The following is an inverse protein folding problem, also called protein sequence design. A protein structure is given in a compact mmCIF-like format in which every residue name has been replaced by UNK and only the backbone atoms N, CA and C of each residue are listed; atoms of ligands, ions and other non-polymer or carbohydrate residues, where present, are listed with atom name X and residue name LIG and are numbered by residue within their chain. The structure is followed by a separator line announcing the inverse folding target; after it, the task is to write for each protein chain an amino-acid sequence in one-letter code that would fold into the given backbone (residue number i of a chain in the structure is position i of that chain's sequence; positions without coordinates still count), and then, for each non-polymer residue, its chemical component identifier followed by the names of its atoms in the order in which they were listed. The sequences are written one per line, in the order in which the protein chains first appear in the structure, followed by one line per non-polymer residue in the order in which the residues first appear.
data_IF_785422291924
#
_entry.id   IF_785422291924
#
_cell.length_a   1.000
_cell.length_b   1.000
_cell.length_c   1.000
_cell.angle_alpha   90.00
_cell.angle_beta   90.00
_cell.angle_gamma   90.00
#
_symmetry.space_group_name_H-M   'P 1'
#
loop_
_entity.id
_entity.type
_entity.pdbx_description
1 polymer ?
#
# COMPACT_ATOMS: atom_id res chain seq x y z
N UNK A 1 -21.00 12.19 -46.64
CA UNK A 1 -21.48 10.69 -46.39
C UNK A 1 -20.26 9.89 -45.44
N UNK A 2 -21.17 9.98 -43.47
CA UNK A 2 -20.68 9.78 -42.14
C UNK A 2 -21.04 8.04 -42.30
N UNK A 3 -19.92 7.88 -42.41
CA UNK A 3 -19.80 6.74 -41.59
C UNK A 3 -20.12 5.91 -40.17
N UNK A 4 -21.18 5.79 -39.79
CA UNK A 4 -21.74 5.23 -38.33
C UNK A 4 -20.74 3.99 -38.32
N UNK A 5 -19.84 3.84 -36.83
CA UNK A 5 -19.26 3.31 -36.84
C UNK A 5 -20.58 2.58 -35.76
N UNK A 6 -20.50 1.04 -36.23
CA UNK A 6 -21.48 0.04 -35.64
C UNK A 6 -20.69 -0.11 -33.99
N UNK A 7 -21.05 0.49 -32.73
CA UNK A 7 -20.70 -0.35 -31.38
C UNK A 7 -21.40 -1.70 -31.50
N UNK A 8 -20.28 -2.51 -31.52
CA UNK A 8 -20.57 -3.98 -31.59
C UNK A 8 -21.05 -3.95 -29.60
N UNK A 9 -22.33 -4.04 -29.34
CA UNK A 9 -23.05 -3.93 -28.37
C UNK A 9 -22.78 -6.13 -27.76
N UNK A 10 -21.65 -5.82 -27.27
CA UNK A 10 -21.20 -7.19 -26.40
C UNK A 10 -22.18 -7.56 -25.41
N UNK A 11 -23.42 -8.65 -26.09
CA UNK A 11 -24.32 -8.83 -24.95
C UNK A 11 -23.61 -9.85 -24.33
N UNK A 12 -23.01 -9.39 -22.62
CA UNK A 12 -22.67 -9.93 -21.65
C UNK A 12 -23.43 -10.65 -20.93
N UNK A 13 -23.56 -11.92 -20.99
CA UNK A 13 -24.45 -12.70 -20.43
C UNK A 13 -24.64 -12.38 -18.69
N UNK A 14 -25.82 -12.38 -18.11
CA UNK A 14 -26.13 -12.16 -17.01
C UNK A 14 -25.79 -13.22 -15.76
N UNK A 15 -24.91 -13.20 -15.16
CA UNK A 15 -24.27 -13.76 -14.44
C UNK A 15 -24.88 -13.63 -12.88
N UNK A 16 -25.35 -14.33 -11.68
CA UNK A 16 -26.14 -14.43 -10.61
C UNK A 16 -25.06 -15.09 -9.51
N UNK A 17 -24.48 -14.54 -8.94
CA UNK A 17 -24.61 -15.48 -7.62
C UNK A 17 -25.28 -15.38 -5.89
N UNK A 18 -25.92 -16.22 -5.49
CA UNK A 18 -26.70 -15.97 -3.74
C UNK A 18 -25.70 -16.36 -3.02
N UNK A 19 -25.79 -15.14 -1.90
CA UNK A 19 -25.21 -14.97 -1.01
C UNK A 19 -24.36 -16.20 -0.12
N UNK A 20 -25.54 -17.16 -0.40
CA UNK A 20 -25.69 -18.46 0.08
C UNK A 20 -24.82 -19.30 -0.74
N UNK A 21 -24.05 -19.04 -1.58
CA UNK A 21 -23.31 -19.68 -2.60
C UNK A 21 -22.50 -19.48 -2.46
N UNK A 22 -21.89 -18.12 -1.33
CA UNK A 22 -20.15 -17.81 -1.72
C UNK A 22 -20.11 -18.12 -0.09
N UNK A 23 -18.60 -19.26 -0.06
CA UNK A 23 -17.75 -19.24 1.17
C UNK A 23 -17.36 -18.28 1.74
N UNK A 24 -17.56 -18.07 2.99
CA UNK A 24 -16.61 -16.96 3.92
C UNK A 24 -15.40 -17.19 4.00
N UNK A 25 -14.27 -16.03 3.60
CA UNK A 25 -13.21 -16.43 3.86
C UNK A 25 -12.92 -15.38 5.28
N UNK A 26 -12.05 -16.13 6.20
CA UNK A 26 -11.25 -15.37 7.22
C UNK A 26 -10.54 -14.64 6.51
N UNK A 27 -10.13 -13.43 7.08
CA UNK A 27 -9.59 -12.10 6.74
C UNK A 27 -8.23 -12.22 8.16
N UNK A 28 -7.14 -12.49 7.10
CA UNK A 28 -5.80 -12.43 8.07
C UNK A 28 -5.51 -10.99 8.14
N UNK A 29 -4.61 -10.47 9.21
CA UNK A 29 -4.35 -9.08 10.13
C UNK A 29 -2.75 -9.02 10.24
N UNK A 30 -2.42 -7.93 9.38
CA UNK A 30 -0.90 -7.45 9.57
C UNK A 30 -1.46 -6.81 11.86
N UNK A 31 -2.50 -6.26 11.63
CA UNK A 31 -2.62 -5.02 12.61
C UNK A 31 -3.90 -5.37 12.83
N UNK A 32 -4.93 -5.86 13.71
CA UNK A 32 -6.45 -6.05 13.84
C UNK A 32 -6.91 -5.38 15.09
N UNK A 33 -7.47 -4.09 14.45
CA UNK A 33 -8.58 -4.24 13.05
C UNK A 33 -8.35 -3.27 12.23
N UNK A 34 -7.32 -2.90 12.11
CA UNK A 34 -6.56 -1.90 11.31
C UNK A 34 -6.01 -1.98 10.02
N UNK A 35 -5.04 -2.94 10.20
CA UNK A 35 -4.46 -3.69 8.70
C UNK A 35 -4.69 -4.77 8.78
N UNK A 36 -5.34 -4.83 7.25
CA UNK A 36 -5.80 -6.44 6.88
C UNK A 36 -4.63 -6.54 6.38
N UNK A 37 -3.73 -8.18 5.91
CA UNK A 37 -3.09 -8.35 4.63
C UNK A 37 -4.32 -8.29 3.23
N UNK A 38 -3.48 -8.39 2.03
CA UNK A 38 -4.01 -8.25 0.91
C UNK A 38 -5.64 -7.03 0.96
N UNK A 39 -5.01 -5.79 0.91
CA UNK A 39 -6.00 -4.86 1.30
C UNK A 39 -4.91 -3.76 0.99
N UNK A 40 -5.93 -2.52 1.23
CA UNK A 40 -5.05 -1.06 1.01
C UNK A 40 -5.91 -0.55 2.14
N UNK A 41 -4.99 0.06 3.24
CA UNK A 41 -5.81 1.37 4.41
C UNK A 41 -5.19 2.22 4.18
N UNK A 42 -5.90 3.57 4.17
CA UNK A 42 -5.80 4.47 4.35
C UNK A 42 -5.78 5.35 5.49
N UNK A 43 -4.65 6.11 5.93
CA UNK A 43 -4.66 6.52 7.64
C UNK A 43 -4.85 7.93 7.01
N UNK A 44 -5.77 8.64 7.57
CA UNK A 44 -6.09 9.97 7.09
C UNK A 44 -5.97 10.90 8.76
N UNK A 45 -5.73 12.46 8.67
CA UNK A 45 -6.03 13.43 9.40
C UNK A 45 -4.65 14.51 9.01
N UNK A 46 -5.35 15.34 9.81
CA UNK A 46 -4.52 16.77 9.47
C UNK A 46 -3.01 16.93 9.33
N UNK A 47 -2.28 17.99 8.48
CA UNK A 47 -0.60 17.93 8.97
C UNK A 47 -0.60 18.36 10.48
N UNK A 48 0.58 17.27 10.79
CA UNK A 48 0.98 17.39 12.26
C UNK A 48 0.52 16.59 13.70
N UNK A 49 -0.52 15.89 13.12
CA UNK A 49 -1.61 14.45 13.72
C UNK A 49 -0.69 13.53 14.14
N UNK A 50 0.87 13.43 13.54
CA UNK A 50 1.59 12.39 14.14
C UNK A 50 1.37 11.19 12.54
N UNK A 51 0.34 11.37 11.48
CA UNK A 51 0.23 10.17 10.60
C UNK A 51 1.85 9.13 10.74
N UNK A 52 3.09 9.95 9.92
CA UNK A 52 4.05 9.29 9.61
C UNK A 52 4.98 8.93 10.74
N UNK A 53 5.15 9.44 11.91
CA UNK A 53 5.07 8.56 13.07
C UNK A 53 4.91 7.69 13.68
N UNK A 54 3.43 7.60 13.30
CA UNK A 54 2.48 6.52 13.47
C UNK A 54 3.49 5.52 12.74
N UNK A 55 2.89 5.56 11.45
CA UNK A 55 4.03 4.83 10.58
C UNK A 55 5.28 3.90 9.81
N UNK A 56 6.00 4.68 10.70
CA UNK A 56 7.35 4.50 11.38
C UNK A 56 7.51 3.65 12.88
N UNK A 57 7.06 4.04 13.41
CA UNK A 57 6.73 3.12 14.77
C UNK A 57 6.53 2.11 14.62
N UNK A 58 5.02 2.07 13.84
CA UNK A 58 4.79 0.82 13.37
C UNK A 58 6.23 -0.34 12.45
N UNK A 59 6.46 0.49 11.94
CA UNK A 59 7.47 -0.53 10.75
C UNK A 59 8.87 -0.54 11.32
N UNK A 60 8.74 0.39 12.42
CA UNK A 60 9.91 -0.12 13.70
C UNK A 60 10.00 -1.52 14.72
N UNK A 61 8.35 -1.42 14.81
CA UNK A 61 8.37 -3.09 15.66
C UNK A 61 8.10 -4.08 14.87
N UNK A 62 7.61 -3.77 13.43
CA UNK A 62 7.70 -4.69 12.50
C UNK A 62 8.89 -5.81 11.96
N UNK A 63 10.07 -4.36 11.96
CA UNK A 63 10.91 -4.74 11.40
C UNK A 63 12.14 -5.35 12.30
N UNK A 64 11.37 -6.09 13.67
CA UNK A 64 12.17 -6.46 14.72
C UNK A 64 11.63 -7.56 15.01
N UNK A 65 10.09 -8.07 14.49
CA UNK A 65 9.35 -9.03 14.73
C UNK A 65 9.14 -8.98 16.20
N UNK A 66 8.69 -7.46 16.88
CA UNK A 66 8.24 -7.00 17.91
C UNK A 66 6.69 -6.79 17.86
N UNK A 67 5.46 -7.33 18.51
CA UNK A 67 4.37 -7.61 18.59
C UNK A 67 3.42 -5.82 18.46
N UNK A 68 2.58 -5.89 17.82
CA UNK A 68 1.87 -4.40 17.34
C UNK A 68 1.08 -4.29 18.36
N UNK A 69 0.85 -2.85 19.05
CA UNK A 69 -0.13 -2.64 20.14
C UNK A 69 -1.31 -3.11 20.00
N UNK A 70 -1.92 -3.46 20.99
CA UNK A 70 -3.20 -4.35 21.40
C UNK A 70 -3.45 -5.63 20.87
N UNK A 71 -2.53 -5.74 20.23
CA UNK A 71 -2.38 -7.49 19.89
C UNK A 71 -1.96 -8.18 21.04
N UNK A 72 -2.79 -9.63 20.65
CA UNK A 72 -2.74 -10.64 22.13
C UNK A 72 -1.05 -11.94 21.34
N UNK A 73 -0.56 -11.43 20.17
CA UNK A 73 0.75 -11.90 20.55
C UNK A 73 2.02 -11.30 20.78
N UNK A 74 3.02 -12.90 20.98
CA UNK A 74 4.17 -12.20 22.12
C UNK A 74 5.10 -11.75 21.11
N UNK A 75 5.17 -13.07 20.44
CA UNK A 75 6.56 -12.72 19.35
C UNK A 75 6.10 -12.97 17.57
N UNK A 76 6.42 -12.16 16.89
CA UNK A 76 6.00 -12.31 15.33
C UNK A 76 7.48 -12.11 14.52
N UNK A 77 7.61 -12.94 13.53
CA UNK A 77 8.87 -12.96 12.81
C UNK A 77 8.97 -11.58 11.91
N UNK A 78 10.31 -11.16 12.02
CA UNK A 78 10.78 -9.96 11.54
C UNK A 78 9.91 -10.42 9.71
N UNK A 79 10.03 -8.63 9.71
CA UNK A 79 9.10 -8.11 8.60
C UNK A 79 9.86 -7.16 8.28
N UNK A 80 10.31 -7.38 6.40
CA UNK A 80 10.61 -6.10 5.47
C UNK A 80 9.59 -5.43 5.08
N UNK A 81 9.72 -4.14 5.21
CA UNK A 81 8.89 -2.87 5.11
C UNK A 81 8.94 -2.13 3.90
N UNK A 82 8.55 -1.73 3.15
CA UNK A 82 9.33 -0.56 1.94
C UNK A 82 8.10 0.36 2.65
N UNK A 83 9.18 1.51 2.26
CA UNK A 83 8.81 2.85 2.63
C UNK A 83 8.90 3.78 1.73
N UNK A 84 8.47 4.87 1.20
CA UNK A 84 8.21 5.61 0.23
C UNK A 84 7.78 6.98 0.56
N UNK A 85 8.23 8.16 0.22
CA UNK A 85 7.98 9.23 0.84
C UNK A 85 8.74 10.58 -0.25
N UNK A 86 7.69 11.50 -0.78
CA UNK A 86 8.52 12.68 -1.20
C UNK A 86 8.02 13.97 -0.75
N UNK A 87 8.07 13.88 0.40
CA UNK A 87 8.23 14.82 1.68
C UNK A 87 9.03 15.11 2.66
N UNK A 88 9.58 13.79 3.19
CA UNK A 88 10.26 13.82 3.96
C UNK A 88 11.31 13.49 3.10
N UNK A 89 12.95 13.96 3.81
CA UNK A 89 14.65 13.01 3.03
C UNK A 89 14.24 11.54 3.45
N UNK A 90 15.09 10.53 3.42
CA UNK A 90 14.95 9.54 3.82
C UNK A 90 16.56 9.71 4.71
N UNK A 91 17.39 10.27 4.54
CA UNK A 91 18.72 10.62 5.27
C UNK A 91 18.81 10.99 6.35
N UNK A 92 18.12 12.31 6.33
CA UNK A 92 17.63 13.47 7.20
C UNK A 92 16.44 13.21 8.10
N UNK A 93 15.49 12.58 8.17
CA UNK A 93 14.41 12.77 8.69
C UNK A 93 13.62 11.27 8.90
N UNK A 94 13.62 10.39 7.48
CA UNK A 94 12.95 8.78 7.91
C UNK A 94 13.47 7.96 8.51
N UNK A 95 15.16 7.94 8.11
CA UNK A 95 16.01 7.02 9.14
C UNK A 95 16.51 7.02 10.27
N UNK A 96 16.65 8.51 10.17
CA UNK A 96 16.75 9.29 12.16
C UNK A 96 15.45 8.62 12.58
N UNK A 97 14.39 8.92 12.79
CA UNK A 97 13.56 8.44 13.08
C UNK A 97 12.95 7.08 13.31
N UNK A 98 13.01 6.46 12.32
CA UNK A 98 12.62 4.98 12.11
C UNK A 98 14.05 4.48 13.35
N UNK A 99 15.25 4.71 12.92
CA UNK A 99 16.11 3.96 14.20
C UNK A 99 15.83 4.76 15.61
N UNK A 100 15.44 5.96 15.75
CA UNK A 100 14.99 6.71 17.01
C UNK A 100 13.65 5.46 17.69
N UNK A 101 12.86 5.27 17.11
CA UNK A 101 11.53 4.05 17.44
C UNK A 101 12.56 3.01 17.49
N UNK A 102 13.76 2.88 17.38
CA UNK A 102 14.07 1.35 17.94
C UNK A 102 14.38 0.30 16.74
N UNK A 103 14.27 0.75 14.92
CA UNK A 103 13.70 -0.05 13.62
C UNK A 103 14.89 -1.06 13.72
N UNK A 104 14.72 -2.24 13.24
CA UNK A 104 16.10 -2.32 12.46
C UNK A 104 16.49 -2.08 10.84
N UNK A 105 17.29 -1.70 10.39
CA UNK A 105 17.81 -0.88 9.24
C UNK A 105 17.55 -1.83 8.02
N UNK A 106 18.33 -2.98 8.15
CA UNK A 106 18.19 -4.21 7.36
C UNK A 106 16.76 -4.61 7.02
N UNK A 107 15.65 -4.41 7.84
CA UNK A 107 14.35 -4.52 7.18
C UNK A 107 13.53 -3.53 6.45
N UNK A 108 13.96 -1.90 6.53
CA UNK A 108 13.67 -1.22 6.03
C UNK A 108 14.07 -0.86 4.67
N UNK A 109 13.47 -0.76 3.64
CA UNK A 109 14.08 -0.69 2.14
C UNK A 109 13.25 0.50 1.69
N UNK A 110 13.73 1.24 0.23
CA UNK A 110 13.65 2.24 -0.47
C UNK A 110 13.23 1.79 -2.11
N UNK A 111 12.81 2.34 -2.60
CA UNK A 111 13.03 1.80 -4.12
C UNK A 111 13.45 3.48 -4.90
N UNK A 112 14.55 3.14 -5.73
CA UNK A 112 14.76 4.51 -5.62
C UNK A 112 14.02 5.30 -7.32
N UNK A 113 14.50 6.46 -7.23
CA UNK A 113 13.33 7.39 -7.95
C UNK A 113 13.95 7.97 -8.61
N UNK A 114 15.60 7.57 -9.03
CA UNK A 114 16.29 8.83 -9.60
C UNK A 114 16.09 8.86 -10.60
N UNK A 115 15.69 7.80 -12.39
CA UNK A 115 15.46 8.78 -13.37
C UNK A 115 13.84 8.42 -13.33
N UNK A 116 12.94 8.26 -12.94
CA UNK A 116 11.33 8.09 -13.17
C UNK A 116 10.89 8.06 -11.69
N UNK A 117 10.12 8.79 -11.27
CA UNK A 117 8.83 8.85 -9.75
C UNK A 117 7.97 7.70 -10.05
N UNK A 118 7.85 7.03 -8.95
CA UNK A 118 6.82 5.50 -8.66
C UNK A 118 5.72 5.92 -8.67
N UNK A 119 4.71 5.42 -9.40
CA UNK A 119 3.62 5.38 -9.64
C UNK A 119 2.62 4.30 -9.09
N UNK A 120 1.47 4.18 -8.75
CA UNK A 120 1.22 3.03 -8.08
C UNK A 120 0.58 1.31 -9.02
N UNK A 121 0.65 1.89 -10.62
CA UNK A 121 1.12 1.03 -11.17
C UNK A 121 2.45 0.47 -11.80
N UNK A 122 3.56 0.89 -11.36
CA UNK A 122 4.82 0.71 -11.34
C UNK A 122 5.08 -0.65 -11.23
N UNK A 123 5.78 -0.91 -11.88
CA UNK A 123 6.24 -2.88 -11.89
C UNK A 123 7.74 -2.98 -10.65
N UNK A 124 8.33 -1.47 -10.55
CA UNK A 124 9.32 -1.91 -9.35
C UNK A 124 8.82 -1.90 -8.27
N UNK A 125 7.78 -1.62 -7.52
CA UNK A 125 6.52 -2.25 -6.40
C UNK A 125 6.26 -3.42 -6.06
N UNK A 126 5.97 -4.19 -7.47
CA UNK A 126 5.92 -5.37 -7.38
C UNK A 126 6.82 -6.32 -7.10
N UNK A 127 8.12 -6.07 -8.24
CA UNK A 127 9.61 -6.58 -7.74
C UNK A 127 10.16 -6.14 -6.58
N UNK A 128 9.96 -5.32 -5.98
CA UNK A 128 10.51 -5.18 -4.54
C UNK A 128 9.71 -6.23 -3.73
N UNK A 129 8.02 -6.05 -3.88
CA UNK A 129 7.45 -7.05 -3.05
C UNK A 129 8.11 -8.22 -3.29
N UNK A 130 8.14 -8.81 -4.22
CA UNK A 130 8.77 -10.00 -4.50
C UNK A 130 10.13 -10.23 -4.20
N UNK A 131 10.96 -9.11 -4.55
CA UNK A 131 11.98 -9.88 -4.29
C UNK A 131 12.68 -9.90 -2.55
N UNK A 132 12.07 -8.80 -1.90
CA UNK A 132 12.37 -8.56 -0.32
C UNK A 132 11.72 -9.02 0.32
N UNK A 133 10.15 -10.01 -0.29
CA UNK A 133 9.17 -10.49 0.44
C UNK A 133 8.56 -9.35 1.63
N UNK A 134 8.44 -8.36 1.31
CA UNK A 134 7.85 -7.40 1.85
C UNK A 134 6.59 -7.57 1.99
N UNK A 135 6.21 -7.37 3.76
CA UNK A 135 5.02 -7.50 4.40
C UNK A 135 3.72 -6.12 4.77
N UNK A 136 4.31 -5.18 4.33
CA UNK A 136 3.96 -3.52 4.54
C UNK A 136 4.64 -2.51 3.21
N UNK A 137 3.85 -2.38 2.42
CA UNK A 137 4.18 -1.00 1.72
C UNK A 137 3.53 0.08 2.20
N UNK A 138 4.22 1.56 2.55
CA UNK A 138 3.98 2.62 3.00
C UNK A 138 4.29 3.52 1.88
N UNK A 139 3.31 4.12 1.59
CA UNK A 139 2.90 5.80 0.68
C UNK A 139 2.87 6.92 1.48
N UNK A 140 3.71 7.92 1.56
CA UNK A 140 3.28 8.96 2.28
C UNK A 140 3.92 10.20 1.52
N UNK A 141 3.20 11.19 0.78
CA UNK A 141 1.58 10.64 1.03
C UNK A 141 1.43 9.81 -0.32
N UNK A 142 0.29 9.81 -0.51
CA UNK A 142 -0.18 8.62 -1.05
C UNK A 142 -0.46 9.58 -2.77
N UNK A 143 -1.03 10.69 -2.61
CA UNK A 143 -1.39 11.95 -3.80
C UNK A 143 -0.35 11.63 -4.32
N UNK A 144 1.36 11.33 -4.20
CA UNK A 144 2.23 11.60 -4.91
C UNK A 144 2.87 10.15 -5.82
N UNK A 145 1.84 9.27 -5.58
CA UNK A 145 1.99 8.19 -6.40
C UNK A 145 0.73 8.07 -7.35
N UNK A 146 -0.38 8.58 -7.31
CA UNK A 146 -1.38 8.61 -8.21
C UNK A 146 -0.76 9.20 -9.48
N UNK A 147 -0.74 8.29 -10.81
CA UNK A 147 -0.34 8.65 -11.79
C UNK A 147 -0.82 9.71 -12.51
N UNK A 148 0.61 10.34 -13.08
CA UNK A 148 0.48 11.86 -13.83
C UNK A 148 -0.91 12.03 -14.93
N UNK A 149 -1.77 11.32 -15.45
CA UNK A 149 -2.62 11.15 -15.93
C UNK A 149 -4.04 10.81 -15.27
N UNK A 150 -4.01 10.68 -13.82
CA UNK A 150 -5.14 10.47 -13.10
C UNK A 150 -5.60 11.67 -12.24
N UNK A 151 -6.74 12.05 -12.88
CA UNK A 151 -7.30 13.40 -11.42
C UNK A 151 -8.13 12.86 -10.50
N UNK A 152 -7.27 13.18 -9.45
CA UNK A 152 -7.98 12.81 -7.68
C UNK A 152 -9.37 13.17 -7.84
N UNK A 153 -9.67 14.00 -8.63
CA UNK A 153 -11.60 14.36 -8.87
C UNK A 153 -12.39 13.24 -9.78
N UNK A 154 -11.35 12.68 -10.21
CA UNK A 154 -12.18 11.47 -11.27
C UNK A 154 -12.32 10.13 -10.69
N UNK A 155 -13.40 10.07 -9.78
CA UNK A 155 -13.47 8.39 -8.67
C UNK A 155 -12.93 7.34 -9.78
N UNK A 156 -13.57 7.27 -10.87
CA UNK A 156 -12.92 5.87 -12.07
C UNK A 156 -11.24 5.61 -11.91
N UNK A 157 -10.91 7.26 -12.36
CA UNK A 157 -9.51 6.83 -12.76
C UNK A 157 -8.65 6.61 -11.57
N UNK A 158 -9.05 7.48 -10.54
CA UNK A 158 -8.45 6.67 -8.86
C UNK A 158 -8.91 5.32 -8.53
N UNK A 159 -10.02 5.02 -9.20
CA UNK A 159 -10.13 3.12 -8.39
C UNK A 159 -8.98 2.33 -9.57
N UNK A 160 -8.86 2.63 -10.84
CA UNK A 160 -8.25 2.11 -11.95
C UNK A 160 -6.67 1.70 -11.12
N UNK A 161 -5.96 2.96 -10.32
CA UNK A 161 -4.49 3.06 -9.90
C UNK A 161 -4.66 2.35 -8.59
N UNK A 162 -5.87 2.28 -8.07
CA UNK A 162 -6.20 1.78 -6.53
C UNK A 162 -6.33 -0.35 -6.94
N UNK A 163 -6.76 -0.42 -7.71
CA UNK A 163 -6.49 -1.91 -8.42
C UNK A 163 -5.48 -2.22 -8.70
N UNK A 164 -4.39 -1.69 -9.11
CA UNK A 164 -2.35 -2.07 -9.20
C UNK A 164 -2.43 -2.13 -7.88
N UNK A 165 -2.63 -1.17 -7.10
CA UNK A 165 -2.10 -1.73 -5.48
C UNK A 165 -2.65 -3.06 -4.65
N UNK A 166 -3.74 -3.55 -5.21
CA UNK A 166 -4.79 -4.56 -4.57
C UNK A 166 -4.00 -5.63 -5.21
N UNK A 167 -3.98 -5.26 -6.55
CA UNK A 167 -2.91 -6.79 -7.19
C UNK A 167 -1.73 -7.51 -6.71
N UNK A 168 -0.84 -6.73 -6.00
CA UNK A 168 0.36 -7.11 -5.49
C UNK A 168 0.36 -6.50 -4.00
N UNK A 169 -0.67 -6.58 -3.27
CA UNK A 169 -1.25 -6.60 -2.17
C UNK A 169 -1.40 -7.88 -1.66
#
# INVERSE_FOLDING_TARGET
MMKMENEINVNVPLEVVKASEIEPKEVKWLWYPYIPFGKVTLLQGDPGDGKSKLMLSIAALLSKGEPLPFTETEEIEPMTIIYQTTEDDADDTVVPRFNSAGGNGENLIFIKEDEKSLSFGDNRIAEAIERYHAKLLILDPMSSYIGENCSMNNANETRAEFNHLIAVA
#
